data_IF_330594968407
#
_entry.id   IF_330594968407
#
_cell.length_a   1.000
_cell.length_b   1.000
_cell.length_c   1.000
_cell.angle_alpha   90.00
_cell.angle_beta   90.00
_cell.angle_gamma   90.00
#
_symmetry.space_group_name_H-M   'P 1'
#
loop_
_entity.id
_entity.type
_entity.pdbx_description
1 polymer ?
#
# COMPACT_ATOMS: atom_id res chain seq x y z
N UNK A 1 -11.88 53.90 -60.05
CA UNK A 1 -10.96 53.54 -61.17
C UNK A 1 -9.90 54.14 -61.66
N UNK A 2 -9.15 52.70 -62.07
CA UNK A 2 -7.90 52.78 -62.30
C UNK A 2 -7.29 51.16 -61.89
N UNK A 3 -6.91 50.25 -62.60
CA UNK A 3 -6.15 50.43 -64.29
C UNK A 3 -5.19 49.54 -64.20
N UNK A 4 -5.02 48.08 -63.60
CA UNK A 4 -3.74 47.27 -63.53
C UNK A 4 -3.82 46.64 -64.94
N UNK A 5 -2.77 47.25 -65.38
CA UNK A 5 -2.33 46.16 -67.16
C UNK A 5 -0.82 45.96 -66.79
N UNK A 6 -0.73 44.38 -67.01
CA UNK A 6 0.31 43.80 -67.57
C UNK A 6 -0.12 42.24 -67.36
N UNK A 7 -0.68 41.71 -69.22
CA UNK A 7 -0.33 40.62 -69.34
C UNK A 7 1.10 40.24 -69.57
N UNK A 8 2.13 39.42 -69.18
CA UNK A 8 2.01 38.12 -70.53
C UNK A 8 3.19 36.85 -69.55
N UNK A 9 3.61 35.72 -70.22
CA UNK A 9 3.30 34.98 -71.07
C UNK A 9 3.46 33.86 -70.86
N UNK A 10 2.81 32.61 -71.44
CA UNK A 10 3.60 31.02 -71.95
C UNK A 10 2.83 30.26 -71.30
N UNK A 11 1.75 29.59 -71.76
CA UNK A 11 1.30 28.26 -72.02
C UNK A 11 2.15 27.37 -71.31
N UNK A 12 1.51 26.53 -70.15
CA UNK A 12 1.59 24.94 -70.46
C UNK A 12 0.15 24.53 -70.01
N UNK A 13 -0.64 24.10 -70.56
CA UNK A 13 -1.76 23.25 -69.85
C UNK A 13 -1.67 21.76 -69.76
N UNK A 14 -0.70 21.31 -69.22
CA UNK A 14 -0.43 19.86 -68.71
C UNK A 14 0.17 20.05 -67.10
N UNK A 15 -0.10 18.99 -66.96
CA UNK A 15 -0.17 18.71 -64.87
C UNK A 15 0.31 19.33 -63.79
N UNK A 16 -0.83 19.91 -63.24
CA UNK A 16 -0.98 19.78 -61.98
C UNK A 16 -1.52 18.40 -61.60
N UNK A 17 -1.13 17.82 -60.60
CA UNK A 17 -1.88 16.69 -59.90
C UNK A 17 -2.62 17.58 -58.59
N UNK A 18 -3.63 17.83 -58.57
CA UNK A 18 -4.22 18.44 -57.28
C UNK A 18 -4.11 17.60 -55.96
N UNK A 19 -2.78 17.90 -55.31
CA UNK A 19 -3.03 17.37 -54.21
C UNK A 19 -1.19 17.55 -53.41
N UNK A 20 -1.23 18.80 -53.47
CA UNK A 20 -0.01 19.54 -52.78
C UNK A 20 0.12 19.79 -51.29
N UNK A 21 -1.37 20.14 -51.02
CA UNK A 21 -1.55 21.14 -49.58
C UNK A 21 -2.90 20.59 -48.90
N UNK A 22 -3.02 19.23 -48.40
CA UNK A 22 -4.03 19.18 -47.27
C UNK A 22 -3.40 19.16 -45.86
N UNK A 23 -4.26 20.24 -45.48
CA UNK A 23 -3.62 19.98 -43.71
C UNK A 23 -2.92 19.23 -43.12
N UNK A 24 -1.61 19.29 -42.62
CA UNK A 24 -1.84 17.99 -41.51
C UNK A 24 -1.31 18.75 -40.20
N UNK A 25 -2.55 19.37 -39.33
CA UNK A 25 -2.24 19.92 -38.26
C UNK A 25 -1.93 18.92 -36.82
N UNK A 26 -1.22 17.64 -37.18
CA UNK A 26 -0.83 16.78 -36.18
C UNK A 26 0.44 16.36 -36.20
N UNK A 27 1.24 17.47 -36.46
CA UNK A 27 2.78 17.17 -36.28
C UNK A 27 3.31 17.62 -34.58
N UNK A 28 2.55 17.62 -33.96
CA UNK A 28 3.16 18.31 -32.72
C UNK A 28 2.80 17.09 -31.67
N UNK A 29 2.45 15.68 -31.76
CA UNK A 29 2.81 14.70 -31.10
C UNK A 29 4.12 14.27 -31.00
N UNK A 30 4.66 13.61 -30.31
CA UNK A 30 5.78 12.76 -30.03
C UNK A 30 5.78 11.32 -30.73
N UNK A 31 4.53 11.05 -30.72
CA UNK A 31 4.21 9.93 -31.13
C UNK A 31 3.56 9.69 -32.37
N UNK A 32 3.32 9.09 -33.50
CA UNK A 32 2.92 9.16 -34.15
C UNK A 32 1.57 8.19 -34.15
N UNK A 33 0.53 8.74 -34.89
CA UNK A 33 -0.59 7.64 -34.65
C UNK A 33 -0.75 6.57 -35.30
N UNK A 34 -1.23 5.43 -34.82
CA UNK A 34 -1.30 4.01 -35.45
C UNK A 34 -1.65 4.06 -36.54
N UNK A 35 -1.28 3.40 -37.89
CA UNK A 35 -2.64 3.65 -39.35
C UNK A 35 -3.76 2.73 -38.66
N UNK A 36 -4.63 3.42 -39.69
CA UNK A 36 -5.73 3.22 -39.52
C UNK A 36 -5.71 1.47 -39.75
N UNK A 37 -5.19 0.69 -40.23
CA UNK A 37 -5.05 -0.88 -40.38
C UNK A 37 -4.88 -1.44 -38.84
N UNK A 38 -3.12 -0.84 -38.54
CA UNK A 38 -2.83 -0.69 -37.18
C UNK A 38 -4.03 -0.80 -35.99
N UNK A 39 -4.85 -0.43 -35.70
CA UNK A 39 -6.06 -0.54 -35.13
C UNK A 39 -6.77 -1.15 -35.35
N UNK A 40 -7.67 -1.55 -36.16
CA UNK A 40 -7.98 -2.88 -36.96
C UNK A 40 -7.41 -4.44 -36.44
N UNK A 41 -5.89 -4.34 -37.07
CA UNK A 41 -5.66 -5.71 -36.18
C UNK A 41 -5.28 -5.58 -34.48
N UNK A 42 -6.24 -6.99 -34.19
CA UNK A 42 -6.49 -7.11 -32.92
C UNK A 42 -5.35 -7.09 -31.93
N UNK A 43 -4.22 -6.55 -32.46
CA UNK A 43 -2.97 -6.18 -31.15
C UNK A 43 -3.44 -5.11 -30.28
N UNK A 44 -4.51 -4.32 -30.69
CA UNK A 44 -5.09 -3.10 -29.74
C UNK A 44 -5.99 -3.24 -28.65
N UNK A 45 -6.76 -4.76 -29.05
CA UNK A 45 -7.53 -5.51 -28.11
C UNK A 45 -6.94 -6.42 -27.07
N UNK A 46 -5.65 -6.73 -27.69
CA UNK A 46 -5.11 -7.84 -26.92
C UNK A 46 -4.28 -6.95 -25.89
N UNK A 47 -4.05 -5.34 -26.42
CA UNK A 47 -3.11 -4.76 -25.76
C UNK A 47 -4.02 -4.09 -24.30
N UNK A 48 -5.19 -4.14 -24.44
CA UNK A 48 -6.19 -3.78 -23.41
C UNK A 48 -6.45 -4.39 -22.41
N UNK A 49 -6.78 -5.79 -22.91
CA UNK A 49 -6.75 -7.15 -21.98
C UNK A 49 -5.60 -7.41 -21.03
N UNK A 50 -4.03 -7.52 -21.75
CA UNK A 50 -3.18 -7.60 -20.85
C UNK A 50 -3.23 -6.35 -20.02
N UNK A 51 -3.06 -5.01 -20.56
CA UNK A 51 -3.15 -4.13 -19.98
C UNK A 51 -4.01 -3.88 -18.37
N UNK A 52 -4.98 -4.20 -18.36
CA UNK A 52 -6.24 -4.81 -17.60
C UNK A 52 -5.71 -5.64 -16.55
N UNK A 53 -4.96 -6.73 -17.06
CA UNK A 53 -4.95 -7.54 -15.59
C UNK A 53 -3.65 -7.11 -15.22
N UNK A 54 -2.57 -6.84 -16.09
CA UNK A 54 -1.58 -5.83 -14.97
C UNK A 54 -1.75 -4.84 -14.38
N UNK A 55 -3.16 -3.99 -14.36
CA UNK A 55 -3.88 -3.25 -13.29
C UNK A 55 -4.34 -3.87 -12.16
N UNK A 56 -5.07 -4.79 -12.59
CA UNK A 56 -5.58 -5.80 -11.57
C UNK A 56 -4.54 -6.53 -10.85
N UNK A 57 -3.07 -6.77 -10.97
CA UNK A 57 -2.41 -7.49 -10.47
C UNK A 57 -1.58 -6.03 -9.38
N UNK A 58 -1.58 -5.36 -10.19
CA UNK A 58 -1.13 -3.64 -8.81
C UNK A 58 -1.86 -3.72 -7.81
N UNK A 59 -3.24 -3.65 -8.02
CA UNK A 59 -4.45 -3.38 -7.45
C UNK A 59 -4.56 -4.25 -6.25
N UNK A 60 -4.14 -5.73 -6.96
CA UNK A 60 -4.16 -6.95 -5.52
C UNK A 60 -3.07 -6.42 -5.27
N UNK A 61 -1.56 -6.87 -5.55
CA UNK A 61 -0.65 -6.34 -4.40
C UNK A 61 -0.74 -5.44 -3.68
N UNK A 62 -1.13 -3.71 -3.62
CA UNK A 62 -1.77 -2.99 -3.02
C UNK A 62 -2.61 -3.59 -1.68
N UNK A 63 -3.49 -4.09 -2.14
CA UNK A 63 -4.93 -4.37 -1.49
C UNK A 63 -4.09 -5.66 -0.34
N UNK A 64 -3.89 -6.51 -0.92
CA UNK A 64 -3.11 -7.62 -0.11
C UNK A 64 -2.73 -7.49 1.35
N UNK A 65 -2.11 -6.57 1.60
CA UNK A 65 -1.21 -6.59 3.03
C UNK A 65 -2.56 -6.05 4.09
N UNK A 66 -3.40 -5.24 3.55
CA UNK A 66 -4.47 -4.75 4.09
C UNK A 66 -5.65 -6.40 4.22
N UNK A 67 -5.85 -6.89 3.62
CA UNK A 67 -6.89 -8.06 3.55
C UNK A 67 -6.50 -9.29 4.46
N UNK A 68 -5.11 -9.05 4.41
CA UNK A 68 -4.51 -10.29 4.86
C UNK A 68 -4.22 -10.07 6.83
N UNK A 69 -3.66 -8.79 6.91
CA UNK A 69 -3.79 -7.58 8.52
C UNK A 69 -5.15 -8.42 8.76
N UNK A 70 -6.27 -7.87 8.28
CA UNK A 70 -7.67 -8.03 8.36
C UNK A 70 -7.95 -9.88 8.86
N UNK A 71 -7.88 -10.23 7.84
CA UNK A 71 -8.03 -11.84 7.58
C UNK A 71 -7.16 -12.63 8.93
N UNK A 72 -6.55 -12.17 9.30
CA UNK A 72 -5.21 -13.12 10.53
C UNK A 72 -6.15 -12.24 11.85
N UNK A 73 -6.35 -11.49 11.58
CA UNK A 73 -6.67 -10.43 12.93
C UNK A 73 -8.35 -11.40 13.45
N UNK A 74 -9.25 -11.54 12.43
CA UNK A 74 -10.90 -12.27 12.44
C UNK A 74 -10.70 -13.99 12.64
N UNK A 75 -10.04 -14.42 11.34
CA UNK A 75 -9.96 -15.36 11.12
C UNK A 75 -9.06 -16.77 11.93
N UNK A 76 -7.42 -16.09 11.57
CA UNK A 76 -6.73 -16.67 12.38
C UNK A 76 -6.10 -15.93 13.80
N UNK A 77 -7.00 -15.39 14.52
CA UNK A 77 -6.86 -15.03 16.01
C UNK A 77 -5.47 -15.74 16.62
N UNK A 78 -4.56 -15.11 16.85
CA UNK A 78 -3.77 -15.65 17.46
C UNK A 78 -3.96 -16.18 18.67
N UNK A 79 -4.63 -17.11 19.61
CA UNK A 79 -5.48 -16.51 21.30
C UNK A 79 -4.56 -15.66 21.72
N UNK A 80 -5.31 -14.92 22.36
CA UNK A 80 -5.03 -13.39 23.02
C UNK A 80 -4.49 -13.60 24.12
N UNK A 81 -2.84 -13.61 24.03
CA UNK A 81 -2.20 -13.90 24.98
C UNK A 81 -2.44 -12.92 26.33
N UNK A 82 -3.39 -13.03 27.44
CA UNK A 82 -3.91 -12.14 28.25
C UNK A 82 -2.68 -10.76 28.36
N UNK A 83 -2.37 -10.03 27.65
CA UNK A 83 -1.59 -9.00 28.27
C UNK A 83 -1.50 -8.27 29.22
N UNK A 84 -2.32 -8.39 29.95
CA UNK A 84 -2.82 -7.69 31.20
C UNK A 84 -3.21 -8.74 32.14
N UNK A 85 -3.13 -9.97 32.38
CA UNK A 85 -3.24 -11.06 33.16
C UNK A 85 -5.52 -10.72 32.92
N UNK A 86 -5.51 -12.22 33.72
CA UNK A 86 -7.10 -12.43 34.06
C UNK A 86 -7.24 -11.89 36.03
N UNK A 87 -8.37 -11.42 36.04
CA UNK A 87 -8.70 -10.73 37.03
C UNK A 87 -9.00 -12.26 38.01
N UNK A 88 -8.63 -12.96 39.09
CA UNK A 88 -9.02 -14.22 39.82
C UNK A 88 -10.27 -13.89 40.22
N UNK A 89 -11.24 -14.28 40.06
CA UNK A 89 -12.76 -14.72 40.39
C UNK A 89 -12.64 -16.18 40.95
N UNK A 90 -13.39 -16.04 42.07
CA UNK A 90 -13.54 -15.17 42.94
C UNK A 90 -12.19 -14.75 43.88
N UNK A 91 -11.78 -13.76 44.43
CA UNK A 91 -10.80 -13.46 45.53
C UNK A 91 -10.55 -14.66 46.11
N UNK A 92 -9.09 -15.16 46.18
CA UNK A 92 -8.90 -15.85 47.22
C UNK A 92 -7.77 -15.36 47.99
N UNK A 93 -8.16 -15.88 49.57
CA UNK A 93 -6.68 -15.08 50.45
C UNK A 93 -5.18 -15.32 49.92
N UNK A 94 -4.53 -14.90 50.00
CA UNK A 94 -2.80 -15.32 49.74
C UNK A 94 -2.66 -15.46 50.72
N UNK A 95 -1.95 -16.81 50.74
CA UNK A 95 -0.95 -17.79 51.48
C UNK A 95 -0.07 -16.87 52.84
N UNK A 96 0.45 -17.16 53.55
CA UNK A 96 1.12 -16.74 54.52
C UNK A 96 2.34 -16.79 53.89
N UNK A 97 3.13 -15.44 53.35
CA UNK A 97 4.49 -15.89 53.14
C UNK A 97 5.53 -14.89 53.56
N UNK A 98 5.98 -15.56 54.46
CA UNK A 98 7.07 -14.44 54.73
C UNK A 98 8.39 -14.20 53.39
N UNK A 99 8.85 -12.87 53.48
CA UNK A 99 9.79 -12.10 52.54
C UNK A 99 10.67 -11.87 53.48
N UNK A 100 12.00 -11.46 52.78
CA UNK A 100 13.23 -10.97 53.05
C UNK A 100 13.00 -9.30 52.96
N UNK A 101 13.01 -8.96 53.99
CA UNK A 101 13.15 -7.42 53.73
C UNK A 101 14.66 -7.00 52.87
N UNK A 102 14.64 -5.72 52.75
CA UNK A 102 16.05 -4.94 52.19
C UNK A 102 17.14 -4.98 53.22
N UNK A 103 16.88 -5.17 54.75
CA UNK A 103 17.64 -5.27 55.78
C UNK A 103 18.00 -7.24 55.87
N UNK A 104 17.64 -7.92 54.98
CA UNK A 104 17.64 -9.11 55.52
C UNK A 104 16.69 -9.82 56.44
N UNK A 105 15.82 -8.50 57.22
CA UNK A 105 14.98 -9.39 57.93
C UNK A 105 13.69 -9.94 57.47
N UNK A 106 13.31 -11.21 58.18
CA UNK A 106 11.71 -11.76 58.23
C UNK A 106 10.78 -10.49 57.90
N UNK A 107 9.98 -10.32 57.03
CA UNK A 107 8.72 -9.48 56.97
C UNK A 107 7.92 -10.39 56.18
N UNK A 108 6.54 -10.45 56.85
CA UNK A 108 5.15 -11.10 56.99
C UNK A 108 4.72 -10.01 55.57
N UNK A 109 4.15 -10.49 54.37
CA UNK A 109 3.42 -9.38 53.73
C UNK A 109 1.98 -9.19 53.87
N UNK A 110 1.55 -9.86 55.36
CA UNK A 110 0.11 -9.58 55.78
C UNK A 110 0.38 -8.41 56.30
N UNK A 111 1.45 -7.70 56.98
CA UNK A 111 1.99 -6.29 57.35
C UNK A 111 1.72 -5.70 56.82
N UNK A 112 1.68 -5.78 55.48
CA UNK A 112 2.21 -4.92 53.79
C UNK A 112 0.15 -4.73 53.58
N UNK A 113 -0.58 -5.35 54.21
CA UNK A 113 -2.43 -5.08 53.91
C UNK A 113 -3.21 -3.27 54.00
N UNK A 114 -3.28 -2.97 52.88
CA UNK A 114 -4.17 -1.84 52.80
C UNK A 114 -2.81 -1.13 51.65
N UNK A 115 -1.75 -1.60 51.44
CA UNK A 115 -1.00 -0.96 50.12
C UNK A 115 -0.92 -1.97 48.70
N UNK A 116 -0.61 -1.28 48.06
CA UNK A 116 -0.76 -1.92 46.08
C UNK A 116 0.36 -2.56 46.27
N UNK A 117 0.32 -3.84 46.14
CA UNK A 117 1.19 -4.86 46.29
C UNK A 117 1.22 -5.22 44.66
N UNK A 118 2.69 -5.81 44.07
CA UNK A 118 2.88 -6.05 42.79
C UNK A 118 4.13 -6.94 43.19
N UNK A 119 3.74 -8.09 42.53
CA UNK A 119 4.88 -9.34 42.95
C UNK A 119 4.86 -9.77 41.83
N UNK A 120 6.61 -9.41 41.61
CA UNK A 120 6.93 -10.05 40.58
C UNK A 120 8.17 -11.32 40.61
N UNK A 121 7.97 -12.40 39.67
CA UNK A 121 8.35 -13.54 40.14
C UNK A 121 9.76 -14.00 39.06
N UNK A 122 10.59 -14.08 39.28
CA UNK A 122 12.33 -14.21 38.68
C UNK A 122 12.73 -15.13 38.74
N UNK A 123 13.14 -16.16 37.67
CA UNK A 123 14.55 -16.88 37.89
C UNK A 123 15.36 -16.68 38.96
N UNK A 124 15.55 -17.49 39.57
CA UNK A 124 16.76 -17.12 41.09
C UNK A 124 18.39 -17.44 40.68
N UNK A 125 18.65 -17.08 39.49
CA UNK A 125 19.87 -17.30 38.77
C UNK A 125 20.34 -15.56 38.60
N UNK A 126 20.91 -14.63 39.84
CA UNK A 126 21.33 -13.78 39.64
C UNK A 126 22.85 -13.52 39.04
N UNK A 127 23.07 -13.07 38.21
CA UNK A 127 24.54 -12.97 37.33
C UNK A 127 24.91 -11.47 37.95
N UNK A 128 26.27 -11.20 37.76
CA UNK A 128 27.07 -10.17 38.00
C UNK A 128 26.21 -8.53 37.85
N UNK A 129 24.85 -8.84 37.10
CA UNK A 129 24.36 -7.25 36.39
C UNK A 129 23.13 -7.10 37.83
N UNK A 130 22.83 -8.14 37.83
CA UNK A 130 22.08 -7.71 39.41
C UNK A 130 23.03 -7.08 40.45
#
# INVERSE_FOLDING_TARGET
>A
MSGFNSSHPGANPAALPANAMADEPLGLTVHSMPSPQQALDGDAARRTVMGRWKMAAVMLCCAAPVIASYFTYYVVRPEGRSVYGELIDPQRPVAMIAGAGRDGQPVDLRTLKGQWLLVAVAGGACDALC
#
